data_IF_407736579523
#
_entry.id   IF_407736579523
#
_cell.length_a   1.000
_cell.length_b   1.000
_cell.length_c   1.000
_cell.angle_alpha   90.00
_cell.angle_beta   90.00
_cell.angle_gamma   90.00
#
_symmetry.space_group_name_H-M   'P 1'
#
loop_
_entity.id
_entity.type
_entity.pdbx_description
1 polymer ?
#
# COMPACT_ATOMS: atom_id res chain seq x y z
N UNK A 1 10.05 4.84 17.66
CA UNK A 1 10.10 4.76 18.90
C UNK A 1 8.66 3.35 18.10
N UNK A 2 8.22 2.22 18.54
CA UNK A 2 6.76 1.94 18.25
C UNK A 2 6.26 0.96 19.47
N UNK A 3 4.88 1.10 19.38
CA UNK A 3 3.96 0.54 20.64
C UNK A 3 3.03 0.36 20.60
N UNK A 4 2.77 -0.31 20.96
CA UNK A 4 0.97 -0.85 20.89
C UNK A 4 0.79 -1.12 22.10
N UNK A 5 -0.63 -0.73 22.58
CA UNK A 5 -1.65 -1.17 23.43
C UNK A 5 -3.10 -1.53 23.22
N UNK A 6 -3.14 -3.13 24.17
CA UNK A 6 -4.48 -3.38 23.93
C UNK A 6 -5.37 -3.59 25.10
N UNK A 7 -6.13 -2.23 25.11
CA UNK A 7 -7.01 -2.31 26.79
C UNK A 7 -8.14 -3.40 26.69
N UNK A 8 -8.35 -4.09 25.69
CA UNK A 8 -9.18 -5.29 25.56
C UNK A 8 -8.74 -6.07 23.97
N UNK A 9 -9.00 -7.74 24.44
CA UNK A 9 -9.30 -7.72 23.20
C UNK A 9 -9.72 -7.70 21.71
N UNK A 10 -10.83 -6.75 21.76
CA UNK A 10 -11.67 -5.58 20.66
C UNK A 10 -10.93 -4.33 20.41
N UNK A 11 -9.86 -3.92 21.01
CA UNK A 11 -9.03 -3.04 20.88
C UNK A 11 -7.72 -2.32 20.94
N UNK A 12 -7.54 -2.25 19.72
CA UNK A 12 -5.79 -2.10 19.37
C UNK A 12 -5.28 -0.43 19.15
N UNK A 13 -4.54 0.05 20.41
CA UNK A 13 -3.87 1.31 20.09
C UNK A 13 -2.44 0.76 19.67
N UNK A 14 -1.83 1.42 18.31
CA UNK A 14 -0.55 0.98 17.80
C UNK A 14 -0.07 2.46 17.55
N UNK A 15 0.82 2.92 17.87
CA UNK A 15 1.90 4.48 17.90
C UNK A 15 3.35 4.05 17.24
N UNK A 16 3.48 4.72 16.23
CA UNK A 16 4.84 4.76 15.30
C UNK A 16 5.15 6.38 15.38
N UNK A 17 6.53 5.99 15.94
CA UNK A 17 7.08 8.00 16.03
C UNK A 17 8.64 7.30 15.63
N UNK A 18 8.54 8.17 14.58
CA UNK A 18 10.12 7.98 14.43
C UNK A 18 10.50 9.31 13.82
N UNK A 19 11.75 9.80 14.17
CA UNK A 19 12.44 10.64 13.55
C UNK A 19 13.83 10.78 12.89
N UNK A 20 14.59 10.76 11.60
CA UNK A 20 15.70 10.76 11.45
C UNK A 20 16.81 12.16 11.61
N UNK A 21 17.72 12.10 11.82
CA UNK A 21 18.26 13.56 11.33
C UNK A 21 18.65 14.27 10.48
N UNK A 22 17.69 13.92 8.98
CA UNK A 22 17.44 13.98 7.57
C UNK A 22 16.30 14.73 7.69
N UNK A 23 15.62 14.75 6.48
CA UNK A 23 14.24 15.13 6.57
C UNK A 23 12.89 14.02 6.81
N UNK A 24 13.68 12.88 6.99
CA UNK A 24 12.49 11.54 7.70
C UNK A 24 11.73 12.24 8.70
N UNK A 25 10.46 12.19 8.79
CA UNK A 25 9.70 12.14 10.16
C UNK A 25 8.52 11.20 9.68
N UNK A 26 8.31 10.66 10.79
CA UNK A 26 6.91 9.62 10.88
C UNK A 26 6.26 9.56 12.25
N UNK A 27 4.77 10.25 12.20
CA UNK A 27 3.94 10.10 13.51
C UNK A 27 2.55 9.44 13.47
N UNK A 28 2.45 8.36 13.78
CA UNK A 28 1.44 7.57 13.61
C UNK A 28 0.66 6.87 14.27
N UNK A 29 -0.61 7.31 14.89
CA UNK A 29 -1.67 6.42 15.64
C UNK A 29 -2.59 5.64 15.00
N UNK A 30 -2.90 4.60 15.00
CA UNK A 30 -4.16 4.22 15.02
C UNK A 30 -4.60 3.04 16.24
N UNK A 31 -6.05 3.81 16.12
CA UNK A 31 -7.27 3.11 16.44
C UNK A 31 -8.09 2.36 16.22
N UNK A 32 -7.82 0.83 17.00
CA UNK A 32 -8.54 0.02 16.10
C UNK A 32 -9.94 -0.76 16.55
N UNK A 33 -10.89 -0.70 16.72
CA UNK A 33 -12.19 -1.22 17.39
C UNK A 33 -12.81 -2.39 17.03
N UNK A 34 -12.90 -3.28 17.22
CA UNK A 34 -13.36 -4.73 16.45
C UNK A 34 -14.81 -5.02 16.26
N UNK A 35 -15.35 -4.60 17.52
CA UNK A 35 -16.21 -5.54 18.09
C UNK A 35 -17.47 -4.60 18.87
N UNK A 36 -17.84 -3.17 18.10
CA UNK A 36 -19.24 -2.32 17.80
C UNK A 36 -20.38 -3.30 17.90
N UNK A 37 -21.68 -3.07 17.94
CA UNK A 37 -22.98 -3.31 18.14
C UNK A 37 -22.84 -5.53 17.87
N UNK A 38 -22.95 -5.46 18.57
CA UNK A 38 -22.68 -7.30 19.13
C UNK A 38 -21.42 -7.91 17.84
N UNK A 39 -20.39 -7.53 17.82
CA UNK A 39 -19.45 -7.72 16.68
C UNK A 39 -19.39 -7.87 15.28
N UNK A 40 -20.29 -7.06 14.98
CA UNK A 40 -20.55 -6.63 13.68
C UNK A 40 -19.82 -5.62 12.99
N UNK A 41 -19.78 -4.29 14.14
CA UNK A 41 -19.14 -3.35 13.71
C UNK A 41 -17.86 -2.86 14.13
N UNK A 42 -16.91 -3.35 12.69
CA UNK A 42 -15.19 -2.80 13.23
C UNK A 42 -15.44 -0.83 12.89
N UNK A 43 -14.27 -0.17 13.88
CA UNK A 43 -14.02 1.07 13.52
C UNK A 43 -12.66 1.04 13.48
N UNK A 44 -11.84 1.47 12.78
CA UNK A 44 -10.78 2.07 12.78
C UNK A 44 -10.85 3.53 12.50
N UNK A 45 -9.40 4.54 13.33
CA UNK A 45 -9.19 5.96 13.10
C UNK A 45 -7.79 5.93 12.99
N UNK A 46 -7.51 6.53 11.90
CA UNK A 46 -5.55 6.47 11.65
C UNK A 46 -5.60 7.85 11.44
N UNK A 47 -4.75 9.25 12.25
CA UNK A 47 -4.54 9.96 12.24
C UNK A 47 -2.80 9.96 12.00
N UNK A 48 -2.31 10.69 11.32
CA UNK A 48 -0.88 10.27 11.04
C UNK A 48 0.23 11.42 10.27
N UNK A 49 1.09 11.95 10.35
CA UNK A 49 1.85 12.74 10.13
C UNK A 49 3.15 11.86 9.60
N UNK A 50 3.86 12.34 8.27
CA UNK A 50 4.94 11.54 7.72
C UNK A 50 5.94 12.91 7.10
N UNK A 51 7.04 12.59 6.52
CA UNK A 51 8.05 13.53 5.87
C UNK A 51 8.80 12.48 5.21
N UNK A 52 8.55 12.28 3.67
CA UNK A 52 9.44 11.28 3.35
C UNK A 52 10.55 12.49 2.45
N UNK A 53 11.87 12.53 2.61
CA UNK A 53 12.57 13.15 1.92
C UNK A 53 13.04 12.45 0.74
N UNK A 54 13.11 11.59 0.08
CA UNK A 54 13.63 10.51 -0.68
C UNK A 54 12.73 10.17 -1.60
N UNK A 55 11.34 10.54 -1.57
CA UNK A 55 9.99 10.47 -2.45
C UNK A 55 11.06 10.70 -4.11
N UNK A 56 10.35 9.93 -5.26
CA UNK A 56 10.83 10.04 -6.13
C UNK A 56 9.73 10.42 -7.37
N UNK A 57 10.16 10.88 -8.34
CA UNK A 57 8.99 11.47 -9.70
C UNK A 57 10.17 11.09 -10.85
N UNK A 58 9.44 10.41 -11.86
CA UNK A 58 10.20 9.66 -13.01
C UNK A 58 9.38 10.49 -14.66
N UNK A 59 8.36 11.08 -14.58
CA UNK A 59 7.04 11.29 -15.40
C UNK A 59 5.87 10.26 -15.27
N UNK A 60 5.13 10.56 -15.97
CA UNK A 60 4.03 9.68 -15.98
C UNK A 60 3.99 8.78 -16.97
N UNK A 61 3.26 7.71 -16.94
CA UNK A 61 3.12 6.18 -17.83
C UNK A 61 3.84 5.33 -17.73
N UNK A 62 3.57 4.33 -18.24
CA UNK A 62 4.79 3.13 -17.99
C UNK A 62 6.13 2.57 -18.68
N UNK A 63 6.18 3.73 -19.82
CA UNK A 63 7.20 4.15 -20.41
C UNK A 63 8.27 5.43 -19.91
N UNK A 64 7.82 5.63 -18.89
CA UNK A 64 8.20 6.90 -17.99
C UNK A 64 9.94 6.59 -18.19
N UNK A 65 10.79 7.43 -18.25
CA UNK A 65 12.48 7.05 -18.48
C UNK A 65 13.07 7.22 -16.89
N UNK A 66 13.73 6.54 -16.86
CA UNK A 66 14.68 6.49 -15.54
C UNK A 66 15.52 8.09 -15.66
N UNK A 67 16.05 7.95 -16.33
CA UNK A 67 16.68 9.58 -16.70
C UNK A 67 16.07 10.66 -16.28
N UNK A 68 15.18 10.95 -16.15
CA UNK A 68 14.02 11.69 -15.59
C UNK A 68 13.39 11.88 -14.25
N UNK A 69 14.40 11.11 -13.70
CA UNK A 69 14.21 11.00 -12.18
C UNK A 69 14.28 12.23 -11.62
N UNK A 70 13.31 12.33 -10.63
CA UNK A 70 13.55 14.08 -9.62
C UNK A 70 12.99 13.70 -8.14
N UNK A 71 13.82 14.42 -7.27
CA UNK A 71 13.58 13.98 -5.81
C UNK A 71 12.65 15.39 -5.04
N UNK A 72 11.73 14.98 -4.66
CA UNK A 72 10.84 15.99 -3.69
C UNK A 72 10.84 15.59 -2.07
N UNK A 73 10.56 15.85 -1.40
CA UNK A 73 9.57 15.95 0.40
C UNK A 73 8.85 15.95 -0.04
N UNK A 74 8.43 14.53 0.17
CA UNK A 74 6.78 14.03 -0.02
C UNK A 74 6.12 14.50 1.72
N UNK A 75 5.80 15.76 2.60
CA UNK A 75 5.08 15.90 3.56
C UNK A 75 3.79 15.93 3.72
N UNK A 76 3.37 14.85 4.47
CA UNK A 76 1.75 14.79 4.38
C UNK A 76 1.11 14.76 6.00
N UNK A 77 0.23 14.89 6.22
CA UNK A 77 -0.79 14.83 7.16
C UNK A 77 -2.12 14.72 7.16
N UNK A 78 -3.02 13.63 7.96
CA UNK A 78 -4.36 13.58 7.56
C UNK A 78 -4.71 12.14 8.83
N UNK A 79 -5.95 12.27 8.48
CA UNK A 79 -6.32 10.83 8.98
C UNK A 79 -7.72 10.36 8.20
N UNK A 80 -7.73 9.01 8.44
CA UNK A 80 -8.32 7.96 8.00
C UNK A 80 -9.61 7.50 8.84
N UNK A 81 -10.79 7.35 8.57
CA UNK A 81 -11.85 6.89 9.40
C UNK A 81 -12.18 5.97 8.49
N UNK A 82 -12.84 4.91 9.17
CA UNK A 82 -13.53 3.80 8.52
C UNK A 82 -14.20 3.36 9.42
N UNK A 83 -15.73 2.85 8.88
CA UNK A 83 -16.50 1.59 9.60
C UNK A 83 -17.09 0.94 8.57
N UNK A 84 -16.58 -0.50 9.38
CA UNK A 84 -17.03 -1.33 8.33
C UNK A 84 -18.17 -2.64 9.23
N UNK A 85 -19.35 -2.13 8.36
CA UNK A 85 -20.39 -3.18 9.39
C UNK A 85 -20.53 -4.55 8.31
N UNK A 86 -20.91 -5.67 9.60
CA UNK A 86 -20.78 -6.94 8.91
C UNK A 86 -22.03 -7.40 8.11
N UNK A 87 -22.67 -7.69 7.24
CA UNK A 87 -23.98 -7.91 6.81
C UNK A 87 -24.18 -9.53 6.53
N UNK A 88 -23.00 -10.26 6.68
CA UNK A 88 -23.18 -11.50 6.38
C UNK A 88 -22.36 -12.35 7.28
N UNK A 89 -22.15 -13.91 7.09
CA UNK A 89 -21.14 -14.20 7.10
C UNK A 89 -19.61 -14.33 6.59
N UNK A 90 -19.30 -14.08 5.79
CA UNK A 90 -18.59 -13.46 4.69
C UNK A 90 -17.90 -11.90 4.38
N UNK A 91 -19.42 -11.52 4.89
CA UNK A 91 -19.11 -10.25 3.71
C UNK A 91 -19.72 -8.60 4.27
N UNK A 92 -19.01 -7.86 4.62
CA UNK A 92 -19.10 -6.33 4.90
C UNK A 92 -19.00 -5.46 4.55
N UNK A 93 -20.12 -4.78 4.82
CA UNK A 93 -19.81 -3.23 4.29
C UNK A 93 -19.14 -1.94 4.78
N UNK A 94 -17.96 -1.33 3.91
CA UNK A 94 -17.27 -0.35 4.51
C UNK A 94 -17.64 0.90 3.91
N UNK A 95 -17.86 1.72 5.01
CA UNK A 95 -17.65 3.35 4.70
C UNK A 95 -16.83 3.83 5.31
N UNK A 96 -16.01 5.12 4.86
CA UNK A 96 -15.22 5.73 5.15
C UNK A 96 -14.81 7.19 4.91
N UNK A 97 -14.10 8.11 5.28
CA UNK A 97 -13.87 9.43 5.02
C UNK A 97 -12.21 9.35 5.22
N UNK A 98 -11.14 10.21 3.95
CA UNK A 98 -10.04 10.42 4.17
C UNK A 98 -9.75 11.76 4.25
N UNK A 99 -8.96 12.26 4.58
CA UNK A 99 -8.31 13.86 4.57
C UNK A 99 -6.94 13.77 4.81
N UNK A 100 -6.18 14.16 3.98
CA UNK A 100 -4.61 13.92 3.53
C UNK A 100 -4.70 15.44 2.96
N UNK A 101 -3.29 16.17 3.77
CA UNK A 101 -2.58 17.78 3.27
C UNK A 101 -1.32 17.18 3.16
N UNK A 102 -0.81 17.59 1.76
CA UNK A 102 0.25 17.19 1.01
C UNK A 102 0.71 18.58 0.93
N UNK A 103 2.56 18.49 1.07
CA UNK A 103 3.03 19.25 0.79
C UNK A 103 4.69 18.90 0.37
N UNK A 104 4.94 19.35 -0.23
CA UNK A 104 6.39 19.14 -1.92
C UNK A 104 7.01 19.90 -0.98
N UNK A 105 8.21 19.68 -0.73
CA UNK A 105 9.12 20.43 -0.06
C UNK A 105 10.48 20.25 -1.07
N UNK A 106 11.72 20.71 -1.03
CA UNK A 106 13.12 20.11 -1.30
C UNK A 106 12.98 19.02 -0.67
N UNK A 107 13.55 18.03 -1.58
CA UNK A 107 14.17 16.62 -1.72
C UNK A 107 15.80 16.48 -0.67
N UNK A 108 16.06 15.18 0.32
CA UNK A 108 16.96 15.23 0.67
C UNK A 108 17.92 14.39 0.17
N UNK A 109 17.65 14.15 -1.26
CA UNK A 109 19.15 13.81 -2.29
C UNK A 109 19.63 15.03 -3.03
N UNK A 110 20.67 15.19 -2.84
CA UNK A 110 20.89 16.66 -3.63
C UNK A 110 21.85 16.18 -5.06
N UNK A 111 22.01 15.25 -5.23
CA UNK A 111 22.42 15.11 -6.38
C UNK A 111 21.17 14.61 -7.49
N UNK A 112 19.96 15.09 -7.07
CA UNK A 112 18.37 15.09 -7.87
C UNK A 112 18.35 15.77 -7.94
N UNK A 113 17.72 16.14 -9.44
CA UNK A 113 17.01 17.41 -9.39
C UNK A 113 15.76 17.77 -8.81
N UNK A 114 15.22 18.78 -8.04
CA UNK A 114 13.82 18.84 -7.57
C UNK A 114 13.01 18.46 -8.44
N UNK A 115 11.81 18.04 -8.00
CA UNK A 115 10.56 17.42 -9.25
C UNK A 115 10.27 19.28 -9.55
N UNK A 116 9.75 20.18 -8.80
CA UNK A 116 9.52 21.35 -9.39
C UNK A 116 10.97 22.27 -10.20
N UNK A 117 11.88 21.88 -10.43
CA UNK A 117 12.81 22.64 -11.22
C UNK A 117 12.85 22.00 -12.71
N UNK A 118 11.99 20.51 -12.86
CA UNK A 118 11.90 20.05 -14.33
C UNK A 118 10.36 19.71 -14.50
N UNK A 119 10.00 20.28 -13.42
CA UNK A 119 8.30 19.90 -14.15
C UNK A 119 7.17 20.67 -13.79
N UNK A 120 6.53 21.72 -14.66
CA UNK A 120 5.01 22.69 -14.24
C UNK A 120 4.02 21.85 -13.54
N UNK A 121 3.41 22.98 -12.96
CA UNK A 121 1.99 22.09 -12.12
C UNK A 121 1.30 22.09 -13.44
N UNK A 122 1.00 22.40 -14.43
CA UNK A 122 0.63 21.96 -15.92
C UNK A 122 0.28 20.43 -16.10
N UNK A 123 2.01 20.28 -15.98
CA UNK A 123 2.61 18.86 -16.69
C UNK A 123 2.23 18.20 -15.27
N UNK A 124 2.11 18.11 -14.21
CA UNK A 124 2.40 17.55 -12.75
C UNK A 124 1.20 18.02 -11.70
N UNK A 125 0.17 17.90 -12.03
CA UNK A 125 -0.69 18.24 -11.13
C UNK A 125 -0.50 18.38 -9.76
N UNK A 126 -0.24 19.19 -8.50
CA UNK A 126 -0.29 18.97 -7.45
C UNK A 126 1.27 19.12 -6.85
N UNK A 127 1.97 19.25 -7.82
CA UNK A 127 3.38 19.34 -7.62
C UNK A 127 3.42 20.84 -6.26
N UNK A 128 2.77 21.72 -6.40
CA UNK A 128 2.47 22.54 -5.82
C UNK A 128 2.05 22.38 -3.97
N UNK A 129 1.66 21.14 -4.00
CA UNK A 129 0.92 20.32 -2.21
C UNK A 129 -0.54 20.34 -3.40
N UNK A 130 -1.31 19.60 -2.32
CA UNK A 130 -2.56 19.40 -2.57
C UNK A 130 -3.50 19.25 -1.27
N UNK A 131 -4.84 19.14 -1.44
CA UNK A 131 -5.92 18.42 -0.54
C UNK A 131 -6.64 17.91 -0.76
N UNK A 132 -6.77 16.79 -0.30
CA UNK A 132 -7.94 15.14 -0.45
C UNK A 132 -8.92 15.52 0.58
N UNK A 133 -10.32 15.23 0.24
CA UNK A 133 -10.96 14.88 1.16
C UNK A 133 -11.79 14.13 0.15
N UNK A 134 -11.99 12.84 0.56
CA UNK A 134 -12.28 11.78 0.11
C UNK A 134 -13.47 10.74 0.64
N UNK A 135 -14.53 10.85 0.30
CA UNK A 135 -15.46 9.90 0.80
C UNK A 135 -15.59 8.03 0.35
N UNK A 136 -15.17 7.11 0.87
CA UNK A 136 -15.17 5.78 0.36
C UNK A 136 -16.48 4.76 0.93
N UNK A 137 -16.70 4.10 -0.28
CA UNK A 137 -17.34 2.91 -0.08
C UNK A 137 -16.95 1.61 -0.57
N UNK A 138 -16.87 0.96 0.38
CA UNK A 138 -16.41 -0.57 0.10
C UNK A 138 -16.94 -1.62 0.30
N UNK A 139 -17.30 -2.92 -0.82
CA UNK A 139 -18.21 -3.76 -0.45
C UNK A 139 -16.64 -5.12 0.03
N UNK A 140 -16.92 -5.49 1.03
CA UNK A 140 -15.54 -6.50 1.15
C UNK A 140 -16.34 -8.22 1.83
N UNK A 141 -15.89 -8.88 0.56
CA UNK A 141 -15.96 -10.58 0.68
C UNK A 141 -14.57 -11.25 1.47
N UNK A 142 -14.54 -12.16 2.39
CA UNK A 142 -13.53 -12.36 2.74
C UNK A 142 -13.85 -13.74 3.80
N UNK A 143 -13.11 -14.92 3.16
CA UNK A 143 -12.75 -16.10 4.08
C UNK A 143 -11.54 -17.08 4.85
N UNK A 144 -10.41 -15.21 4.72
CA UNK A 144 -9.21 -15.71 5.58
C UNK A 144 -9.44 -16.02 6.75
N UNK A 145 -8.30 -17.32 7.29
CA UNK A 145 -8.62 -17.85 8.33
C UNK A 145 -7.43 -17.20 9.16
N UNK A 146 -6.85 -16.12 8.61
CA UNK A 146 -6.35 -14.73 9.63
C UNK A 146 -6.27 -13.58 9.19
N UNK A 147 -6.60 -12.27 9.38
CA UNK A 147 -6.86 -11.45 8.63
C UNK A 147 -5.26 -10.60 8.50
N UNK A 148 -4.35 -11.22 10.10
CA UNK A 148 -2.83 -10.54 9.51
C UNK A 148 -2.27 -11.41 9.27
N UNK A 149 -2.33 -12.70 9.39
CA UNK A 149 -1.38 -14.16 8.81
C UNK A 149 -2.33 -14.98 7.99
N UNK A 150 -2.94 -14.47 6.92
CA UNK A 150 -3.57 -15.46 5.96
C UNK A 150 -2.78 -16.89 5.45
N UNK A 151 -3.66 -18.18 5.93
CA UNK A 151 -2.41 -19.40 4.91
C UNK A 151 -3.59 -20.30 4.42
N UNK A 152 -5.18 -19.62 4.36
CA UNK A 152 -6.13 -20.43 3.49
C UNK A 152 -7.08 -19.17 3.78
N UNK A 153 -8.07 -19.14 2.32
CA UNK A 153 -9.14 -18.79 2.06
C UNK A 153 -8.90 -17.51 0.91
N UNK A 154 -9.61 -16.78 1.07
CA UNK A 154 -9.65 -15.82 -0.32
C UNK A 154 -10.39 -14.59 0.33
N UNK A 155 -10.20 -13.47 -0.46
CA UNK A 155 -10.36 -12.29 -0.01
C UNK A 155 -10.96 -11.15 -1.36
N UNK A 156 -12.04 -10.40 -1.48
CA UNK A 156 -11.99 -9.40 -2.61
C UNK A 156 -13.04 -8.57 -1.98
N UNK A 157 -12.46 -7.06 -2.75
CA UNK A 157 -12.80 -6.02 -2.11
C UNK A 157 -13.01 -4.98 -3.23
N UNK A 158 -14.22 -4.48 -3.29
CA UNK A 158 -14.96 -3.26 -4.50
C UNK A 158 -14.81 -2.29 -3.70
N UNK A 159 -14.91 -0.94 -4.57
CA UNK A 159 -14.66 0.04 -3.61
C UNK A 159 -14.81 1.08 -4.63
N UNK A 160 -15.14 2.24 -4.27
CA UNK A 160 -15.76 3.76 -4.65
C UNK A 160 -14.94 4.57 -3.46
N UNK A 161 -13.86 6.12 -4.42
CA UNK A 161 -13.91 7.04 -3.37
C UNK A 161 -13.93 8.06 -4.55
N UNK A 162 -14.56 8.82 -3.68
CA UNK A 162 -15.04 10.07 -4.56
C UNK A 162 -14.24 11.84 -3.73
N UNK A 163 -13.57 11.91 -4.37
CA UNK A 163 -12.83 13.74 -4.08
C UNK A 163 -13.69 14.92 -4.59
N UNK A 164 -13.88 15.65 -3.37
CA UNK A 164 -14.63 16.72 -4.22
C UNK A 164 -14.46 18.34 -3.68
N UNK A 165 -14.14 19.22 -4.50
CA UNK A 165 -13.84 20.66 -3.93
C UNK A 165 -15.05 21.21 -3.47
N UNK A 166 -15.97 20.96 -3.08
CA UNK A 166 -17.23 21.01 -2.49
C UNK A 166 -16.54 21.17 -0.76
N UNK A 167 -15.81 20.04 -0.41
CA UNK A 167 -15.89 19.78 0.98
C UNK A 167 -13.92 19.43 0.79
N UNK A 168 -13.60 19.93 0.19
CA UNK A 168 -12.54 21.51 0.62
C UNK A 168 -11.16 20.14 -0.45
N UNK A 169 -11.30 19.65 -0.94
CA UNK A 169 -10.38 19.26 -2.20
C UNK A 169 -9.82 19.86 -2.65
N UNK A 170 -8.34 19.60 -3.71
CA UNK A 170 -7.74 20.50 -4.71
C UNK A 170 -8.76 20.32 -5.89
N UNK A 171 -8.91 18.80 -6.33
CA UNK A 171 -9.69 18.38 -6.95
C UNK A 171 -10.99 17.69 -7.24
N UNK A 172 -12.04 17.47 -8.22
CA UNK A 172 -12.86 16.45 -8.27
C UNK A 172 -12.57 15.15 -9.00
N UNK A 173 -12.58 14.11 -8.35
CA UNK A 173 -12.04 12.92 -8.53
C UNK A 173 -12.78 11.60 -7.95
N UNK A 174 -13.15 10.46 -9.10
CA UNK A 174 -13.69 9.31 -8.48
C UNK A 174 -12.74 8.53 -9.12
N UNK A 175 -12.34 7.61 -7.71
CA UNK A 175 -11.62 6.37 -7.85
C UNK A 175 -12.23 4.98 -7.66
N UNK A 176 -11.84 4.14 -8.27
CA UNK A 176 -12.28 2.79 -8.15
C UNK A 176 -11.34 1.99 -7.81
N UNK A 177 -11.46 1.01 -7.00
CA UNK A 177 -10.71 0.00 -6.92
C UNK A 177 -11.26 -1.25 -6.98
N UNK A 178 -10.61 -2.33 -7.19
CA UNK A 178 -10.58 -3.92 -6.83
C UNK A 178 -9.38 -4.30 -6.77
N UNK A 179 -9.83 -5.29 -5.35
CA UNK A 179 -8.49 -6.30 -5.36
C UNK A 179 -8.91 -7.13 -5.03
N UNK A 180 -8.82 -8.95 -4.98
CA UNK A 180 -8.46 -10.01 -5.30
C UNK A 180 -7.19 -10.89 -4.24
N UNK A 181 -7.61 -11.47 -3.46
CA UNK A 181 -6.09 -12.26 -2.64
C UNK A 181 -6.73 -13.59 -2.39
N UNK A 182 -6.12 -14.53 -2.58
CA UNK A 182 -6.38 -16.11 -2.35
C UNK A 182 -5.10 -17.06 -1.72
N UNK A 183 -5.25 -17.63 -1.03
CA UNK A 183 -3.82 -18.50 -0.17
C UNK A 183 -4.46 -20.02 0.18
N UNK A 184 -3.48 -21.07 -0.66
CA UNK A 184 -3.91 -21.98 -0.71
C UNK A 184 -2.55 -22.89 0.13
N UNK A 185 -3.01 -23.51 1.31
CA UNK A 185 -2.21 -24.55 1.98
C UNK A 185 -1.65 -25.48 1.40
N UNK A 186 -0.11 -26.17 0.86
CA UNK A 186 -0.05 -27.24 0.50
C UNK A 186 1.21 -28.04 1.44
N UNK A 187 1.10 -29.14 1.75
CA UNK A 187 2.01 -29.98 2.39
C UNK A 187 1.71 -29.59 3.71
N UNK A 188 0.26 -30.04 4.29
CA UNK A 188 -0.01 -29.78 5.57
C UNK A 188 0.64 -28.55 5.91
N UNK A 189 0.68 -27.32 5.27
CA UNK A 189 0.88 -25.79 5.37
C UNK A 189 2.32 -25.60 5.47
N UNK A 190 2.82 -26.42 4.92
CA UNK A 190 4.36 -26.13 4.97
C UNK A 190 5.12 -24.95 3.47
N UNK A 191 3.64 -25.36 2.51
CA UNK A 191 3.79 -24.15 1.17
C UNK A 191 2.70 -23.40 1.37
N UNK A 192 2.56 -22.13 1.35
CA UNK A 192 1.47 -21.19 0.80
C UNK A 192 1.68 -20.95 -0.34
N UNK A 193 1.03 -21.19 -2.00
CA UNK A 193 0.41 -20.52 -2.64
C UNK A 193 -0.59 -19.04 -2.06
N UNK A 194 0.36 -17.96 -2.83
CA UNK A 194 -0.39 -17.02 -2.71
C UNK A 194 -0.64 -16.22 -3.69
N UNK A 195 -1.49 -15.48 -4.20
CA UNK A 195 -1.74 -14.37 -4.75
C UNK A 195 -2.67 -13.45 -4.67
N UNK A 196 -2.51 -11.99 -5.67
CA UNK A 196 -3.16 -10.77 -5.71
C UNK A 196 -2.72 -10.34 -7.12
N UNK A 197 -4.11 -9.98 -7.05
CA UNK A 197 -5.00 -9.13 -8.31
C UNK A 197 -5.12 -8.06 -7.76
N UNK A 198 -4.87 -6.90 -8.29
CA UNK A 198 -5.32 -5.62 -8.17
C UNK A 198 -5.35 -4.21 -9.18
N UNK A 199 -6.32 -3.75 -9.07
CA UNK A 199 -6.37 -2.63 -10.26
C UNK A 199 -6.95 -1.39 -9.54
N UNK A 200 -6.79 0.24 -9.98
CA UNK A 200 -7.45 1.08 -9.72
C UNK A 200 -7.77 1.97 -11.12
N UNK A 201 -8.93 2.27 -10.85
CA UNK A 201 -8.45 3.46 -12.06
C UNK A 201 -9.35 4.70 -11.58
N UNK A 202 -8.53 5.73 -11.80
CA UNK A 202 -9.13 7.44 -11.45
C UNK A 202 -9.78 8.24 -12.56
N UNK A 203 -10.87 8.37 -12.39
CA UNK A 203 -11.41 9.53 -13.30
C UNK A 203 -11.61 10.85 -12.41
N UNK A 204 -11.41 11.80 -13.59
CA UNK A 204 -11.45 12.96 -13.37
C UNK A 204 -10.37 13.93 -14.06
N UNK A 205 -10.14 15.21 -14.08
CA UNK A 205 -8.91 16.06 -14.56
C UNK A 205 -8.44 16.54 -13.63
N UNK A 206 -6.98 16.87 -13.71
CA UNK A 206 -6.26 17.80 -12.86
C UNK A 206 -5.67 17.06 -11.63
N UNK A 207 -5.89 15.51 -11.63
CA UNK A 207 -5.87 14.78 -10.05
C UNK A 207 -4.51 14.55 -9.98
N UNK A 208 -4.18 15.08 -8.35
CA UNK A 208 -2.44 15.21 -7.94
C UNK A 208 -1.92 14.00 -8.43
N UNK A 209 -0.48 14.11 -8.99
CA UNK A 209 0.02 12.79 -9.27
C UNK A 209 0.23 11.85 -8.10
N UNK A 210 0.24 12.49 -6.57
CA UNK A 210 0.14 11.44 -5.54
C UNK A 210 -1.28 10.89 -5.36
N UNK A 211 -2.44 11.42 -5.69
CA UNK A 211 -3.56 10.67 -5.76
C UNK A 211 -3.82 9.87 -6.88
N UNK A 212 -3.11 10.13 -8.26
CA UNK A 212 -3.03 8.92 -9.39
C UNK A 212 -2.45 7.23 -8.84
N UNK A 213 -2.90 6.58 -10.00
CA UNK A 213 -2.41 4.79 -9.71
C UNK A 213 -0.92 4.99 -9.41
N UNK A 214 -0.61 4.17 -8.99
CA UNK A 214 1.29 4.50 -8.20
C UNK A 214 1.38 2.59 -8.34
N UNK A 215 2.53 2.29 -9.12
CA UNK A 215 3.34 1.06 -8.68
C UNK A 215 4.48 1.27 -8.72
N UNK A 216 5.23 0.52 -7.85
CA UNK A 216 6.23 0.43 -7.93
C UNK A 216 6.36 0.08 -6.33
N UNK A 217 7.69 -0.28 -5.47
CA UNK A 217 7.84 -0.29 -3.95
C UNK A 217 7.31 -1.80 -3.60
N UNK A 218 7.71 -1.95 -1.75
CA UNK A 218 7.20 -3.18 -0.85
C UNK A 218 5.82 -3.28 -1.28
N UNK A 219 4.90 -3.39 -1.46
CA UNK A 219 3.88 -3.90 -1.71
C UNK A 219 3.31 -4.25 -3.48
N UNK A 220 3.77 -3.79 -4.26
CA UNK A 220 3.42 -3.90 -5.43
C UNK A 220 4.47 -4.38 -6.47
N UNK A 221 5.17 -3.60 -7.22
CA UNK A 221 6.23 -4.09 -8.13
C UNK A 221 7.93 -4.08 -7.16
N UNK A 222 8.12 -5.18 -6.36
CA UNK A 222 9.18 -5.18 -5.29
C UNK A 222 10.23 -5.17 -6.27
N UNK A 223 10.77 -5.32 -7.31
CA UNK A 223 12.09 -4.81 -8.09
C UNK A 223 11.85 -3.20 -8.68
N UNK A 224 10.73 -2.68 -7.92
CA UNK A 224 11.27 -1.03 -8.75
C UNK A 224 10.94 0.08 -7.18
N UNK A 225 11.75 1.37 -7.26
CA UNK A 225 11.69 2.05 -6.01
C UNK A 225 10.21 2.55 -5.93
N UNK A 226 9.73 3.07 -4.86
CA UNK A 226 8.52 3.49 -4.69
C UNK A 226 8.03 4.69 -5.64
N UNK A 227 6.59 4.99 -6.14
CA UNK A 227 6.82 5.97 -7.25
C UNK A 227 7.24 5.96 -8.48
N UNK A 228 7.31 4.81 -8.71
CA UNK A 228 8.03 4.39 -10.14
C UNK A 228 7.17 4.12 -11.23
N UNK A 229 5.96 4.23 -11.43
CA UNK A 229 5.69 4.33 -12.45
C UNK A 229 4.15 4.83 -12.00
N UNK A 230 3.57 6.01 -12.65
CA UNK A 230 2.76 6.79 -11.62
C UNK A 230 1.49 6.93 -13.32
N UNK A 231 0.39 6.90 -13.07
CA UNK A 231 -1.00 6.85 -14.24
C UNK A 231 -2.40 7.03 -13.72
N UNK A 232 -3.49 7.17 -14.31
CA UNK A 232 -4.85 7.31 -13.78
C UNK A 232 -5.15 5.96 -13.68
N UNK A 233 -5.05 4.88 -14.19
CA UNK A 233 -4.85 3.37 -14.24
C UNK A 233 -3.79 2.89 -13.75
N UNK A 234 -4.39 1.56 -12.54
CA UNK A 234 -2.86 0.52 -13.37
C UNK A 234 -3.52 -0.97 -12.76
N UNK A 235 -2.85 -2.04 -13.28
CA UNK A 235 -3.23 -3.68 -12.87
C UNK A 235 -1.84 -3.87 -12.34
N UNK A 236 -2.14 -5.05 -11.15
CA UNK A 236 -1.19 -5.54 -10.61
C UNK A 236 -1.27 -7.19 -10.45
N UNK A 237 -0.77 -7.73 -10.58
CA UNK A 237 -0.84 -9.13 -9.93
C UNK A 237 0.55 -9.66 -9.36
N UNK A 238 0.61 -9.86 -8.48
CA UNK A 238 1.37 -10.36 -7.10
C UNK A 238 1.31 -12.22 -7.13
N UNK A 239 2.17 -13.07 -7.54
CA UNK A 239 2.05 -14.26 -7.50
C UNK A 239 3.95 -14.33 -6.25
N UNK A 240 3.37 -15.46 -5.16
CA UNK A 240 4.08 -15.64 -4.15
C UNK A 240 4.17 -16.88 -3.59
N UNK A 241 5.21 -17.87 -3.24
CA UNK A 241 4.95 -18.94 -2.98
C UNK A 241 5.97 -19.15 -1.58
N UNK A 242 5.10 -19.20 -0.28
CA UNK A 242 5.50 -18.72 1.33
C UNK A 242 6.24 -20.10 1.61
N UNK A 243 7.44 -20.53 1.73
CA UNK A 243 7.74 -22.04 2.42
C UNK A 243 8.59 -21.78 3.56
N UNK A 244 7.95 -22.80 4.34
CA UNK A 244 8.50 -22.91 5.76
C UNK A 244 9.47 -23.81 5.34
N UNK A 245 10.88 -23.19 6.15
CA UNK A 245 12.16 -23.53 6.12
C UNK A 245 12.25 -24.87 7.11
N UNK A 246 12.49 -23.97 8.65
CA UNK A 246 12.36 -24.70 9.70
C UNK A 246 11.35 -23.80 10.68
N UNK A 247 11.19 -24.35 12.07
CA UNK A 247 10.29 -24.09 13.21
C UNK A 247 11.35 -23.97 14.30
N UNK A 248 11.28 -23.07 15.37
CA UNK A 248 11.96 -23.26 16.53
C UNK A 248 10.89 -23.41 16.89
N UNK A 249 10.63 -23.65 18.54
CA UNK A 249 10.22 -23.40 19.43
C UNK A 249 10.68 -23.30 20.67
N UNK A 250 10.48 -22.10 21.47
CA UNK A 250 11.53 -22.06 22.77
C UNK A 250 10.79 -21.28 23.38
N UNK A 251 10.18 -21.24 24.73
CA UNK A 251 9.63 -21.11 25.84
C UNK A 251 7.91 -20.40 25.31
N UNK A 252 7.18 -21.22 24.81
CA UNK A 252 6.01 -21.20 24.26
C UNK A 252 6.20 -20.03 22.87
N UNK A 253 7.35 -19.82 22.66
CA UNK A 253 7.13 -19.10 21.19
C UNK A 253 7.48 -19.63 20.15
N UNK A 254 6.53 -19.74 19.45
CA UNK A 254 6.54 -20.40 17.94
C UNK A 254 7.44 -19.31 17.33
N UNK A 255 8.39 -19.54 16.81
CA UNK A 255 9.37 -19.19 15.31
C UNK A 255 9.25 -19.37 13.91
N UNK A 256 8.91 -19.29 13.11
CA UNK A 256 8.94 -19.98 11.92
C UNK A 256 9.59 -19.07 10.76
N UNK A 257 10.77 -19.80 9.68
CA UNK A 257 11.31 -18.82 8.97
C UNK A 257 11.40 -19.33 7.44
N UNK A 258 10.67 -18.46 6.77
CA UNK A 258 9.88 -18.67 5.41
C UNK A 258 11.02 -17.84 4.30
N UNK A 259 10.82 -18.46 3.32
CA UNK A 259 11.87 -18.52 1.82
C UNK A 259 10.45 -17.97 1.23
N UNK A 260 10.16 -16.70 0.72
CA UNK A 260 9.32 -16.23 -0.80
C UNK A 260 9.69 -15.82 -1.89
N UNK A 261 9.88 -16.90 -2.57
CA UNK A 261 9.96 -16.87 -4.04
C UNK A 261 8.98 -16.28 -4.78
N UNK A 262 8.82 -14.84 -5.41
CA UNK A 262 8.33 -14.31 -6.01
C UNK A 262 8.26 -14.00 -7.28
N UNK A 263 6.99 -13.34 -8.00
CA UNK A 263 6.78 -12.82 -9.19
C UNK A 263 5.67 -11.93 -8.96
N UNK A 264 6.20 -10.48 -9.63
CA UNK A 264 5.05 -9.28 -9.48
C UNK A 264 5.27 -8.96 -11.12
N UNK A 265 3.78 -9.22 -11.60
CA UNK A 265 3.65 -7.95 -12.50
C UNK A 265 2.23 -7.44 -12.42
N UNK A 266 2.86 -6.11 -13.61
CA UNK A 266 2.43 -4.63 -13.27
C UNK A 266 1.96 -3.84 -14.42
N UNK A 267 1.43 -2.51 -15.07
CA UNK A 267 1.25 -1.79 -15.61
C UNK A 267 0.77 -0.47 -15.47
N UNK A 268 0.86 0.51 -15.37
CA UNK A 268 0.15 1.69 -15.25
C UNK A 268 -0.35 2.52 -16.15
N UNK A 269 -2.01 2.65 -16.93
CA UNK A 269 -2.08 3.09 -18.41
C UNK A 269 -2.97 4.53 -18.02
N UNK A 270 -3.24 4.98 -18.93
CA UNK A 270 -4.41 6.12 -18.94
C UNK A 270 -5.83 6.31 -18.89
N UNK A 271 -6.07 4.61 -19.31
CA UNK A 271 -7.77 4.20 -19.19
C UNK A 271 -7.28 2.67 -19.69
N UNK A 272 -8.25 1.73 -19.14
CA UNK A 272 -8.48 0.84 -19.57
C UNK A 272 -8.64 0.42 -21.12
N UNK A 273 -8.63 0.71 -21.40
CA UNK A 273 -8.96 1.07 -23.31
C UNK A 273 -7.64 1.36 -23.89
N UNK A 274 -6.52 1.70 -23.20
CA UNK A 274 -5.35 1.92 -23.62
C UNK A 274 -4.87 0.67 -23.35
N UNK A 275 -5.05 -0.39 -22.71
CA UNK A 275 -4.22 -1.58 -22.28
C UNK A 275 -3.02 -2.16 -23.01
N UNK A 276 -1.91 -2.07 -23.33
CA UNK A 276 -1.09 -2.95 -24.24
C UNK A 276 -0.10 -3.47 -23.59
N UNK A 277 0.47 -5.15 -23.84
CA UNK A 277 0.57 -6.22 -23.48
C UNK A 277 2.00 -5.93 -23.11
N UNK A 278 2.54 -4.98 -23.99
CA UNK A 278 4.08 -4.35 -23.93
C UNK A 278 4.25 -4.11 -22.89
N UNK A 279 3.53 -3.23 -22.25
CA UNK A 279 3.45 -1.91 -21.52
C UNK A 279 3.45 -2.61 -19.79
N UNK A 280 3.22 -4.39 -19.45
CA UNK A 280 3.58 -4.64 -18.63
C UNK A 280 5.13 -5.09 -17.89
N UNK A 281 5.15 -4.85 -16.59
CA UNK A 281 6.77 -4.69 -16.09
C UNK A 281 6.49 -6.20 -15.15
N UNK A 282 7.88 -6.79 -15.43
CA UNK A 282 7.65 -8.49 -15.11
C UNK A 282 9.23 -8.45 -13.80
N UNK A 283 8.78 -8.64 -12.91
CA UNK A 283 9.83 -8.51 -11.68
C UNK A 283 10.08 -9.86 -11.22
N UNK A 284 10.25 -10.88 -11.11
CA UNK A 284 10.76 -11.99 -10.53
C UNK A 284 11.88 -11.54 -9.06
N UNK A 285 11.83 -12.17 -7.93
CA UNK A 285 12.60 -11.93 -6.37
C UNK A 285 12.26 -13.10 -5.40
N UNK A 286 13.37 -12.86 -4.12
CA UNK A 286 13.14 -13.59 -3.20
C UNK A 286 13.11 -12.63 -2.00
N UNK A 287 11.92 -13.18 -1.34
CA UNK A 287 11.61 -12.81 0.29
C UNK A 287 12.27 -13.57 1.00
N UNK A 288 12.62 -13.08 2.38
CA UNK A 288 13.22 -14.03 3.71
C UNK A 288 11.68 -13.12 4.69
N UNK A 289 11.33 -13.92 5.53
CA UNK A 289 10.45 -14.15 6.51
C UNK A 289 11.06 -14.57 7.98
N UNK A 290 10.79 -13.89 9.18
CA UNK A 290 10.85 -14.23 10.43
C UNK A 290 9.59 -13.56 11.14
N UNK A 291 8.99 -14.60 11.50
CA UNK A 291 7.20 -15.19 12.01
C UNK A 291 7.62 -15.46 13.60
N UNK A 292 7.41 -14.48 14.13
CA UNK A 292 6.69 -14.89 15.58
C UNK A 292 5.60 -15.06 15.77
N UNK A 293 5.15 -15.88 16.00
CA UNK A 293 3.75 -15.78 16.29
C UNK A 293 3.15 -15.06 17.53
N UNK A 294 1.45 -14.86 17.55
CA UNK A 294 0.68 -14.79 16.63
C UNK A 294 0.92 -14.09 15.94
N UNK A 295 1.82 -12.52 15.91
CA UNK A 295 1.20 -11.21 15.01
C UNK A 295 2.61 -10.65 14.62
N UNK A 296 3.99 -11.22 14.41
CA UNK A 296 4.78 -10.48 14.65
C UNK A 296 5.83 -11.45 13.26
N UNK A 297 5.66 -10.37 12.15
CA UNK A 297 6.57 -10.34 11.10
C UNK A 297 7.36 -9.90 10.28
N UNK A 298 8.90 -10.02 10.59
CA UNK A 298 9.46 -9.37 9.64
C UNK A 298 10.30 -9.64 8.43
N UNK A 299 10.23 -8.86 7.47
CA UNK A 299 10.58 -8.96 6.20
C UNK A 299 11.59 -8.52 5.64
N UNK A 300 12.13 -8.81 4.85
CA UNK A 300 12.91 -8.56 3.43
C UNK A 300 12.86 -9.01 2.24
N UNK A 301 12.72 -8.59 1.51
CA UNK A 301 12.43 -8.68 0.23
C UNK A 301 13.67 -7.89 -1.15
N UNK A 302 14.02 -8.92 -1.98
CA UNK A 302 14.87 -8.72 -2.99
C UNK A 302 14.01 -8.92 -4.24
N UNK A 303 13.83 -7.90 -4.94
CA UNK A 303 13.18 -7.86 -6.14
C UNK A 303 14.06 -7.09 -7.40
N UNK A 304 14.07 -8.00 -8.83
CA UNK A 304 14.49 -7.63 -9.70
C UNK A 304 14.02 -6.97 -11.14
N UNK A 305 14.14 -5.49 -11.40
CA UNK A 305 13.00 -4.99 -12.44
C UNK A 305 14.67 -4.71 -13.60
N UNK A 306 13.85 -3.48 -14.57
CA UNK A 306 14.98 -3.25 -15.39
C UNK A 306 15.33 -2.23 -14.83
N UNK A 307 15.12 -1.65 -14.45
CA UNK A 307 16.23 -0.55 -13.61
C UNK A 307 17.23 -0.59 -12.53
N UNK A 308 17.45 -2.83 -12.47
CA UNK A 308 17.89 -3.35 -11.35
C UNK A 308 17.50 -3.55 -10.05
N UNK A 309 18.11 -3.86 -8.98
CA UNK A 309 17.63 -5.22 -8.47
C UNK A 309 16.65 -3.91 -6.73
N UNK A 310 16.09 -4.25 -6.80
CA UNK A 310 15.50 -2.92 -5.33
C UNK A 310 15.45 -4.17 -4.09
N UNK A 311 15.44 -3.65 -2.87
CA UNK A 311 15.32 -4.15 -1.95
C UNK A 311 14.69 -3.41 -0.27
N UNK A 312 13.98 -3.95 -0.10
CA UNK A 312 12.85 -3.70 1.03
C UNK A 312 12.73 -4.28 2.54
N UNK A 313 12.75 -3.76 3.00
CA UNK A 313 12.73 -4.06 4.71
C UNK A 313 10.89 -3.80 5.20
N UNK A 314 10.54 -4.69 5.89
CA UNK A 314 9.22 -4.15 6.41
C UNK A 314 8.32 -4.94 7.62
N UNK A 315 7.45 -4.50 7.80
CA UNK A 315 6.54 -5.66 8.79
C UNK A 315 5.54 -6.15 8.18
N UNK A 316 5.15 -7.19 8.63
CA UNK A 316 3.87 -8.05 7.98
C UNK A 316 4.41 -8.79 6.61
N UNK A 317 3.15 -9.19 6.17
CA UNK A 317 3.17 -9.62 4.54
C UNK A 317 2.87 -8.41 3.72
N UNK A 318 3.82 -8.58 2.29
CA UNK A 318 3.58 -7.53 1.16
C UNK A 318 2.26 -6.99 1.15
N UNK A 319 1.04 -8.39 0.86
CA UNK A 319 -0.29 -8.49 0.84
C UNK A 319 -1.05 -9.72 1.50
#
# INVERSE_FOLDING_TARGET
FYGALYPSPQQSWEFNLSRSNKVNEDYEVRYIHKVLLANKLEVNIFPYYFTDGSARFFGFQSASNKENETNYGDQEYGFTFTAGYKIGKNYQVVIGERFRKVNILQGAIADIPFIGDRFSDQDVPGINGFTTHAQKLAIVYSTLNSPTMPTFGGYARLAIENSSKIFGSSADYQRYEAEMKGFIPLDNGRYISAFRLAFAQIGGSGVPFLEQSILGGESTLRGYGRNRFIDKSFFLLNLEERIRLFRWEIFDVTADWELAPFVDVGSVMKSIDSINTRSFEFNPGIGFRAIVRPNIIGRVDVGFGEDGPAVFVGLGYPF
#
